data_IF_124846391022
#
_entry.id   IF_124846391022
#
_cell.length_a   1.000
_cell.length_b   1.000
_cell.length_c   1.000
_cell.angle_alpha   90.00
_cell.angle_beta   90.00
_cell.angle_gamma   90.00
#
_symmetry.space_group_name_H-M   'P 1'
#
loop_
_entity.id
_entity.type
_entity.pdbx_description
1 polymer ?
#
# COMPACT_ATOMS: atom_id res chain seq x y z
N UNK A 1 28.79 -10.05 11.81
CA UNK A 1 28.64 -9.17 10.71
C UNK A 1 27.73 -9.06 9.70
N UNK A 2 26.21 -8.55 10.34
CA UNK A 2 25.19 -9.00 9.44
C UNK A 2 24.03 -7.45 9.29
N UNK A 3 24.95 -6.42 10.56
CA UNK A 3 24.16 -5.10 10.71
C UNK A 3 24.78 -3.95 9.47
N UNK A 4 25.52 -3.71 9.13
CA UNK A 4 26.45 -2.78 8.26
C UNK A 4 25.49 -2.25 6.85
N UNK A 5 24.61 -3.32 6.67
CA UNK A 5 24.11 -2.82 4.74
C UNK A 5 22.69 -2.17 5.16
N UNK A 6 22.10 -2.25 6.59
CA UNK A 6 21.10 -0.86 6.54
C UNK A 6 21.94 0.34 6.66
N UNK A 7 23.03 0.32 7.01
CA UNK A 7 23.87 1.83 7.18
C UNK A 7 24.22 2.53 6.48
N UNK A 8 24.73 1.42 5.19
CA UNK A 8 25.25 1.45 3.67
C UNK A 8 24.88 2.87 2.85
N UNK A 9 23.79 3.56 3.31
CA UNK A 9 23.38 4.37 2.42
C UNK A 9 22.13 5.15 3.30
N UNK A 10 22.43 5.96 4.56
CA UNK A 10 22.09 6.62 5.55
C UNK A 10 21.02 7.88 4.96
N UNK A 11 21.34 8.44 3.70
CA UNK A 11 20.94 9.50 3.25
C UNK A 11 19.29 8.61 2.25
N UNK A 12 19.65 7.61 1.68
CA UNK A 12 18.68 7.15 1.33
C UNK A 12 17.47 6.48 2.20
N UNK A 13 17.85 5.95 3.25
CA UNK A 13 16.72 5.75 4.02
C UNK A 13 16.08 6.80 5.07
N UNK A 14 17.26 7.85 5.25
CA UNK A 14 16.17 8.87 5.79
C UNK A 14 15.28 9.42 4.95
N UNK A 15 15.38 9.84 3.97
CA UNK A 15 14.42 9.74 2.38
C UNK A 15 12.95 8.75 2.38
N UNK A 16 13.60 7.70 2.74
CA UNK A 16 12.54 6.32 2.25
C UNK A 16 11.87 6.60 3.81
N UNK A 17 12.28 6.68 4.84
CA UNK A 17 11.49 7.24 6.35
C UNK A 17 10.12 7.97 6.26
N UNK A 18 11.32 9.11 5.78
CA UNK A 18 10.06 10.37 5.26
C UNK A 18 9.17 10.10 4.32
N UNK A 19 9.26 9.03 3.24
CA UNK A 19 8.16 9.42 2.86
C UNK A 19 7.31 7.74 3.03
N UNK A 20 7.37 7.17 3.78
CA UNK A 20 6.50 6.43 4.45
C UNK A 20 5.77 7.06 5.81
N UNK A 21 6.31 7.78 6.39
CA UNK A 21 5.20 8.99 7.03
C UNK A 21 4.59 9.70 6.55
N UNK A 22 4.93 10.06 4.91
CA UNK A 22 4.31 10.62 4.24
C UNK A 22 3.19 10.22 3.85
N UNK A 23 3.31 9.01 3.08
CA UNK A 23 1.95 8.08 2.87
C UNK A 23 1.20 7.43 3.85
N UNK A 24 1.43 7.26 5.34
CA UNK A 24 1.17 7.02 6.51
C UNK A 24 -0.04 8.19 6.24
N UNK A 25 0.79 9.51 6.81
CA UNK A 25 -0.63 10.55 6.98
C UNK A 25 -1.21 11.14 5.72
N UNK A 26 -0.67 10.92 4.47
CA UNK A 26 -1.89 11.28 3.19
C UNK A 26 -3.12 9.98 3.34
N UNK A 27 -2.57 8.32 3.79
CA UNK A 27 -3.77 7.57 3.74
C UNK A 27 -5.23 7.86 4.73
N UNK A 28 -4.30 8.61 5.79
CA UNK A 28 -5.21 8.52 7.08
C UNK A 28 -6.08 9.90 6.32
N UNK A 29 -5.63 11.02 5.90
CA UNK A 29 -6.07 12.17 5.50
C UNK A 29 -7.42 12.16 4.46
N UNK A 30 -7.15 10.75 3.53
CA UNK A 30 -7.63 10.12 3.05
C UNK A 30 -8.79 9.39 3.19
N UNK A 31 -8.72 9.19 4.39
CA UNK A 31 -9.71 8.14 5.01
C UNK A 31 -10.35 9.24 5.68
N UNK A 32 -10.30 10.54 6.10
CA UNK A 32 -10.68 11.07 6.84
C UNK A 32 -11.74 12.45 5.97
N UNK A 33 -11.17 13.08 5.06
CA UNK A 33 -11.33 13.42 3.97
C UNK A 33 -12.73 12.82 2.94
N UNK A 34 -12.84 11.67 2.47
CA UNK A 34 -13.83 10.82 2.32
C UNK A 34 -14.83 10.43 3.29
N UNK A 35 -14.75 9.63 4.51
CA UNK A 35 -16.10 9.57 5.27
C UNK A 35 -16.38 10.67 5.62
N UNK A 36 -15.37 12.40 5.39
CA UNK A 36 -16.28 13.57 6.12
C UNK A 36 -17.36 14.02 4.85
N UNK A 37 -16.93 13.79 3.76
CA UNK A 37 -17.72 14.13 2.38
C UNK A 37 -18.80 13.35 1.99
N UNK A 38 -18.42 11.94 2.22
CA UNK A 38 -19.80 11.22 1.83
C UNK A 38 -20.90 11.25 2.93
N UNK A 39 -20.54 10.89 4.28
CA UNK A 39 -21.37 11.02 5.55
C UNK A 39 -21.47 11.90 6.63
N UNK A 40 -20.39 13.07 6.17
CA UNK A 40 -20.55 13.81 7.46
C UNK A 40 -19.40 13.54 8.55
N UNK A 41 -18.75 14.75 9.29
CA UNK A 41 -17.90 15.17 9.99
C UNK A 41 -17.77 13.78 11.70
N UNK A 42 -19.49 14.17 11.62
CA UNK A 42 -19.46 13.14 13.03
C UNK A 42 -19.62 11.57 12.83
N UNK A 43 -19.59 11.19 11.43
CA UNK A 43 -20.04 9.81 11.20
C UNK A 43 -18.45 9.67 10.87
N UNK A 44 -17.83 10.02 10.46
CA UNK A 44 -16.56 10.18 10.06
C UNK A 44 -15.58 9.98 11.64
N UNK A 45 -15.76 10.54 12.59
CA UNK A 45 -15.29 10.30 14.19
C UNK A 45 -15.66 9.04 14.26
N UNK A 46 -16.93 8.88 14.08
CA UNK A 46 -17.71 7.59 15.01
C UNK A 46 -17.09 6.52 14.31
N UNK A 47 -17.41 6.16 12.85
CA UNK A 47 -16.17 5.35 12.39
C UNK A 47 -14.83 4.97 12.94
N UNK A 48 -14.33 6.41 12.89
CA UNK A 48 -12.58 5.97 13.56
C UNK A 48 -12.68 5.46 15.18
N UNK A 49 -13.00 5.98 16.14
CA UNK A 49 -12.86 5.37 17.03
C UNK A 49 -14.09 3.89 17.28
N UNK A 50 -14.74 3.34 16.26
CA UNK A 50 -14.92 2.24 16.38
C UNK A 50 -13.63 1.37 15.78
N UNK A 51 -13.24 1.87 14.60
CA UNK A 51 -12.28 0.90 14.35
C UNK A 51 -10.86 1.47 14.14
N UNK A 52 -10.66 2.24 15.19
CA UNK A 52 -9.36 2.80 15.15
C UNK A 52 -8.26 2.08 15.19
N UNK A 53 -8.28 0.92 15.41
CA UNK A 53 -7.74 -0.42 15.70
C UNK A 53 -6.95 -0.73 14.00
N UNK A 54 -7.89 -0.98 13.82
CA UNK A 54 -7.95 -1.57 12.50
C UNK A 54 -6.82 -0.60 11.34
N UNK A 55 -7.73 0.85 11.18
CA UNK A 55 -7.29 1.76 10.21
C UNK A 55 -5.97 2.18 10.73
N UNK A 56 -5.30 2.29 12.15
CA UNK A 56 -4.39 2.85 11.91
C UNK A 56 -3.28 1.91 12.34
N UNK A 57 -3.61 0.57 12.12
CA UNK A 57 -2.72 -0.78 11.58
C UNK A 57 -2.47 -0.71 10.82
N UNK A 58 -3.14 -0.48 9.29
CA UNK A 58 -3.29 -0.47 8.22
C UNK A 58 -2.55 0.82 7.73
N UNK A 59 -2.89 1.77 8.12
CA UNK A 59 -2.25 2.83 7.83
C UNK A 59 -0.68 2.60 7.96
N UNK A 60 -0.02 2.36 9.09
CA UNK A 60 0.85 2.02 9.61
C UNK A 60 1.78 0.90 8.93
N UNK A 61 1.31 0.28 8.89
CA UNK A 61 1.73 -1.13 7.70
C UNK A 61 2.03 -0.81 6.22
N UNK A 62 1.13 0.30 5.81
CA UNK A 62 1.23 0.63 4.19
C UNK A 62 2.46 1.62 4.18
N UNK A 63 2.68 2.59 5.40
CA UNK A 63 3.72 3.45 5.75
C UNK A 63 4.73 2.86 5.50
N UNK A 64 4.85 1.45 6.34
CA UNK A 64 6.29 0.80 6.63
C UNK A 64 6.17 0.03 4.94
N UNK A 65 5.47 -0.16 4.57
CA UNK A 65 5.69 -1.02 2.88
C UNK A 65 6.13 -0.08 2.18
N UNK A 66 5.39 1.15 2.09
CA UNK A 66 6.04 2.30 1.09
C UNK A 66 7.51 3.04 1.51
N UNK A 67 7.75 3.34 2.51
CA UNK A 67 8.80 3.08 3.01
C UNK A 67 9.92 2.52 2.98
N UNK A 68 10.18 1.11 2.95
CA UNK A 68 10.41 0.02 2.30
C UNK A 68 10.82 -0.05 0.98
N UNK A 69 9.74 0.07 0.38
CA UNK A 69 9.18 -0.24 -1.37
C UNK A 69 10.72 1.05 -1.64
N UNK A 70 10.31 2.41 -0.87
CA UNK A 70 11.59 3.39 -1.47
C UNK A 70 12.93 3.49 -1.23
N UNK A 71 13.02 2.99 -0.27
CA UNK A 71 14.51 2.08 0.36
C UNK A 71 14.63 1.56 -0.88
N UNK A 72 14.32 0.35 -1.12
CA UNK A 72 15.11 -0.81 -2.32
C UNK A 72 14.65 -0.06 -3.64
N UNK A 73 13.90 0.57 -3.81
CA UNK A 73 13.89 1.63 -5.13
C UNK A 73 15.10 2.26 -5.22
N UNK A 74 15.55 3.15 -4.30
CA UNK A 74 16.61 3.88 -4.38
C UNK A 74 17.92 3.03 -3.94
N UNK A 75 18.06 2.20 -3.51
CA UNK A 75 19.32 1.12 -3.41
C UNK A 75 19.63 0.63 -4.98
N UNK A 76 18.46 -0.12 -5.44
CA UNK A 76 18.87 -0.65 -6.84
C UNK A 76 18.98 0.13 -7.73
N UNK A 77 18.00 1.83 -7.88
CA UNK A 77 19.05 3.18 -8.85
C UNK A 77 20.09 3.35 -8.58
N UNK A 78 21.04 3.36 -7.27
CA UNK A 78 21.86 3.32 -7.11
C UNK A 78 22.78 2.39 -7.30
N UNK A 79 22.64 1.19 -7.74
CA UNK A 79 23.23 0.02 -8.05
C UNK A 79 23.08 -0.16 -9.54
N UNK A 80 21.90 0.58 -10.13
CA UNK A 80 21.22 0.22 -11.73
C UNK A 80 22.36 1.30 -12.49
N UNK A 81 22.59 2.52 -11.38
CA UNK A 81 23.48 3.31 -12.49
C UNK A 81 25.23 2.53 -12.30
N UNK A 82 25.76 1.97 -11.38
CA UNK A 82 26.88 1.33 -11.18
C UNK A 82 27.12 0.19 -12.24
N UNK A 83 26.05 -0.87 -12.75
CA UNK A 83 25.83 -1.91 -13.45
C UNK A 83 24.53 -2.16 -14.69
N UNK A 84 24.59 -1.49 -15.43
CA UNK A 84 23.40 -0.77 -15.74
C UNK A 84 22.13 -1.80 -16.20
N UNK A 85 21.04 -2.40 -15.38
CA UNK A 85 19.81 -3.12 -16.08
C UNK A 85 18.95 -3.07 -14.83
N UNK A 86 18.24 -2.30 -15.87
CA UNK A 86 16.78 -2.06 -15.55
C UNK A 86 15.56 -3.26 -15.93
N UNK A 87 15.14 -3.95 -15.69
CA UNK A 87 13.75 -4.52 -15.97
C UNK A 87 12.88 -4.60 -15.57
N UNK A 88 11.84 -3.92 -16.03
CA UNK A 88 10.83 -3.58 -15.65
C UNK A 88 9.63 -3.73 -17.03
N UNK A 89 8.93 -5.27 -17.09
CA UNK A 89 8.12 -5.46 -17.99
C UNK A 89 7.05 -6.56 -17.76
N UNK A 90 6.67 -6.61 -16.02
CA UNK A 90 5.59 -7.48 -16.15
C UNK A 90 4.38 -6.89 -15.32
N UNK A 91 4.54 -5.53 -14.92
CA UNK A 91 3.16 -5.00 -14.43
C UNK A 91 2.75 -3.93 -15.65
N UNK A 92 2.95 -3.75 -16.82
CA UNK A 92 2.44 -3.73 -17.62
C UNK A 92 1.61 -4.03 -18.51
N UNK A 93 1.79 -5.39 -18.82
CA UNK A 93 1.43 -6.28 -19.30
C UNK A 93 -0.35 -7.34 -18.53
N UNK A 94 0.05 -7.05 -17.20
CA UNK A 94 -1.05 -7.11 -16.56
C UNK A 94 -2.22 -6.41 -16.72
N UNK A 95 -1.70 -5.07 -16.77
CA UNK A 95 -2.77 -3.57 -16.39
C UNK A 95 -3.31 -3.88 -18.03
N UNK A 96 -2.64 -4.11 -18.92
CA UNK A 96 -3.00 -4.05 -20.35
C UNK A 96 -4.37 -4.85 -20.12
N UNK A 97 -4.14 -6.30 -19.86
CA UNK A 97 -4.97 -7.37 -20.00
C UNK A 97 -5.99 -7.00 -19.26
N UNK A 98 -6.38 -6.35 -17.90
CA UNK A 98 -7.58 -5.87 -16.98
C UNK A 98 -7.56 -4.88 -17.54
N UNK A 99 -7.71 -4.12 -18.35
CA UNK A 99 -8.27 -2.97 -18.92
C UNK A 99 -8.98 -3.65 -20.50
N UNK A 100 -8.55 -4.74 -20.96
CA UNK A 100 -8.99 -5.18 -22.12
C UNK A 100 -10.40 -6.09 -21.78
N UNK A 101 -10.50 -7.05 -20.50
CA UNK A 101 -11.54 -7.81 -20.36
C UNK A 101 -12.37 -6.71 -18.84
N UNK A 102 -11.89 -5.44 -18.46
CA UNK A 102 -13.23 -4.95 -17.77
C UNK A 102 -14.25 -3.97 -18.02
N UNK A 103 -13.88 -3.75 -19.76
CA UNK A 103 -14.76 -3.25 -20.00
C UNK A 103 -15.99 -3.74 -20.76
N UNK A 104 -15.73 -5.27 -20.52
CA UNK A 104 -16.94 -5.78 -20.82
C UNK A 104 -18.05 -6.35 -19.47
N UNK A 105 -17.34 -5.82 -18.58
CA UNK A 105 -17.84 -6.05 -16.87
C UNK A 105 -18.75 -4.67 -16.91
N UNK A 106 -18.88 -3.70 -17.44
CA UNK A 106 -19.60 -2.54 -17.15
C UNK A 106 -20.89 -2.22 -17.81
N UNK A 107 -21.10 -3.05 -18.68
CA UNK A 107 -22.86 -3.09 -19.35
C UNK A 107 -23.55 -4.11 -18.66
N UNK A 108 -23.46 -4.49 -17.41
CA UNK A 108 -24.13 -4.96 -16.49
C UNK A 108 -24.34 -5.41 -15.23
N UNK A 109 -23.46 -3.97 -14.65
CA UNK A 109 -23.33 -4.01 -12.84
C UNK A 109 -24.28 -2.71 -12.43
N UNK A 110 -24.38 -1.14 -13.18
CA UNK A 110 -24.51 -0.28 -12.46
C UNK A 110 -25.03 0.04 -11.47
N UNK A 111 -26.63 -0.24 -11.21
CA UNK A 111 -26.96 0.39 -9.89
C UNK A 111 -27.63 -0.52 -8.90
N UNK A 112 -28.00 -1.87 -9.50
CA UNK A 112 -28.02 -3.16 -8.29
C UNK A 112 -27.17 -3.99 -7.79
N UNK A 113 -25.25 -3.52 -8.05
CA UNK A 113 -24.50 -4.25 -8.26
C UNK A 113 -23.96 -3.45 -7.33
N UNK A 114 -24.15 -2.25 -7.38
CA UNK A 114 -23.17 -0.89 -6.87
C UNK A 114 -23.76 -0.99 -4.81
N UNK A 115 -24.93 -0.97 -5.11
CA UNK A 115 -25.94 -1.13 -3.75
C UNK A 115 -25.55 -2.20 -2.99
N UNK A 116 -25.29 -3.73 -3.41
CA UNK A 116 -25.03 -4.96 -3.35
C UNK A 116 -24.03 -5.32 -2.67
N UNK A 117 -22.82 -4.36 -3.29
CA UNK A 117 -20.99 -4.50 -3.11
C UNK A 117 -21.06 -3.60 -2.25
N UNK A 118 -21.76 -2.48 -2.27
CA UNK A 118 -21.70 -1.22 -0.59
C UNK A 118 -22.22 -2.17 0.42
N UNK A 119 -23.47 -2.78 0.56
CA UNK A 119 -24.09 -3.86 1.63
C UNK A 119 -23.42 -4.81 2.27
N UNK A 120 -22.82 -5.37 1.07
CA UNK A 120 -21.92 -6.67 1.33
C UNK A 120 -20.34 -5.79 2.09
N UNK A 121 -19.77 -5.39 1.56
CA UNK A 121 -18.85 -4.44 2.09
C UNK A 121 -19.03 -4.23 2.94
N UNK A 122 -19.68 -3.14 3.36
CA UNK A 122 -20.18 -3.07 4.87
C UNK A 122 -21.02 -3.82 6.10
N UNK A 123 -21.26 -5.24 5.58
CA UNK A 123 -21.74 -6.14 6.47
C UNK A 123 -20.45 -6.93 6.69
N UNK A 124 -19.51 -6.97 6.23
CA UNK A 124 -17.57 -8.11 6.16
C UNK A 124 -16.87 -7.28 6.16
N UNK A 125 -17.28 -6.06 6.54
CA UNK A 125 -16.05 -4.83 7.21
C UNK A 125 -14.97 -4.80 7.57
N UNK A 126 -14.89 -6.42 8.87
CA UNK A 126 -13.96 -6.31 9.80
C UNK A 126 -13.56 -7.68 9.30
N UNK A 127 -14.18 -8.61 8.45
CA UNK A 127 -13.44 -9.86 7.64
C UNK A 127 -12.28 -9.13 6.53
N UNK A 128 -12.70 -7.71 6.36
CA UNK A 128 -12.41 -6.99 4.86
C UNK A 128 -10.95 -6.74 5.84
N UNK A 129 -10.81 -5.85 6.82
CA UNK A 129 -9.69 -5.33 7.57
C UNK A 129 -8.86 -6.45 8.51
N UNK A 130 -9.22 -7.49 8.44
CA UNK A 130 -8.38 -8.49 8.76
C UNK A 130 -7.69 -9.77 7.90
N UNK A 131 -8.35 -9.58 6.87
CA UNK A 131 -7.59 -9.97 5.67
C UNK A 131 -6.74 -8.71 4.62
N UNK A 132 -7.30 -7.49 5.24
CA UNK A 132 -6.12 -6.18 4.74
C UNK A 132 -4.92 -6.21 5.26
N UNK A 133 -5.09 -6.50 7.11
CA UNK A 133 -4.05 -6.61 7.70
C UNK A 133 -2.78 -7.83 7.50
N UNK A 134 -3.42 -8.74 7.03
CA UNK A 134 -2.87 -10.23 6.56
C UNK A 134 -1.84 -9.85 5.12
N UNK A 135 -2.53 -8.88 4.20
CA UNK A 135 -1.70 -8.54 3.12
C UNK A 135 -0.76 -7.75 3.37
N UNK A 136 -0.97 -6.68 4.14
CA UNK A 136 -0.02 -5.81 4.74
C UNK A 136 1.19 -6.34 5.20
N UNK A 137 1.03 -7.00 6.24
CA UNK A 137 1.74 -8.36 6.62
C UNK A 137 2.88 -8.64 5.64
N UNK A 138 2.36 -9.76 4.89
CA UNK A 138 3.20 -10.50 4.17
C UNK A 138 3.59 -8.99 2.83
N UNK A 139 3.31 -8.11 2.89
CA UNK A 139 3.62 -6.92 1.85
C UNK A 139 4.95 -6.54 2.57
N UNK A 140 5.01 -6.50 3.65
CA UNK A 140 6.22 -5.59 4.73
C UNK A 140 7.38 -7.07 4.58
N UNK A 141 6.98 -8.33 4.91
CA UNK A 141 7.87 -9.58 4.83
C UNK A 141 8.60 -9.37 3.36
N UNK A 142 7.68 -9.49 2.28
CA UNK A 142 7.91 -9.49 1.25
C UNK A 142 9.35 -8.93 0.57
N UNK A 143 8.82 -6.94 0.72
CA UNK A 143 9.81 -6.26 0.73
C UNK A 143 11.00 -6.22 1.70
N UNK A 144 10.84 -6.37 2.50
CA UNK A 144 11.94 -6.57 3.80
C UNK A 144 12.82 -7.58 3.07
N UNK A 145 12.61 -9.06 2.33
CA UNK A 145 12.99 -9.99 2.04
C UNK A 145 13.95 -9.63 1.45
N UNK A 146 13.63 -8.56 0.34
CA UNK A 146 13.75 -8.54 -1.02
C UNK A 146 15.32 -7.66 -0.69
N UNK A 147 15.09 -6.59 0.24
CA UNK A 147 16.39 -5.89 0.51
C UNK A 147 17.03 -6.62 1.03
N UNK A 148 17.13 -7.39 2.16
CA UNK A 148 18.25 -8.27 2.60
C UNK A 148 18.75 -9.20 1.52
N UNK A 149 18.46 -9.91 0.42
CA UNK A 149 18.78 -10.51 -0.55
C UNK A 149 19.41 -9.78 -1.63
N UNK A 150 18.77 -8.54 -1.89
CA UNK A 150 19.69 -7.59 -2.76
C UNK A 150 20.97 -6.82 -2.21
N UNK A 151 20.69 -6.85 -0.87
CA UNK A 151 22.58 -6.38 0.15
C UNK A 151 23.52 -7.66 -0.19
N UNK A 152 23.17 -8.76 -0.15
CA UNK A 152 24.10 -9.81 -0.16
C UNK A 152 24.89 -10.12 -1.46
N UNK A 153 23.63 -9.44 -2.64
CA UNK A 153 24.41 -9.75 -3.96
C UNK A 153 25.45 -8.40 -3.96
#
# INVERSE_FOLDING_TARGET
MKQQACFLYPNILGKSVAKGIMAFLVILTVYFLVLTLVSGWRFAQGQFFQFWFYVVSLALGFGIQFGLYSYLKGIVKQKAFAGGVLVTTGATSATAMISCCAHYLTNILPILGVTGIITFIGQYQIQFFWLGLFFNFLGIIYTGSKIIKFSKQ
#
